data_IF_767575128412
#
_entry.id   IF_767575128412
#
_cell.length_a   1.000
_cell.length_b   1.000
_cell.length_c   1.000
_cell.angle_alpha   90.00
_cell.angle_beta   90.00
_cell.angle_gamma   90.00
#
_symmetry.space_group_name_H-M   'P 1'
#
loop_
_entity.id
_entity.type
_entity.pdbx_description
1 polymer ?
#
# COMPACT_ATOMS: atom_id res chain seq x y z
N UNK A 1 19.15 14.99 9.54
CA UNK A 1 18.53 14.79 8.37
C UNK A 1 17.64 13.74 9.11
N UNK A 2 16.39 13.59 8.75
CA UNK A 2 15.79 12.66 9.54
C UNK A 2 16.18 10.89 9.30
N UNK A 3 16.33 9.86 10.38
CA UNK A 3 16.45 8.73 10.17
C UNK A 3 15.47 7.98 9.32
N UNK A 4 14.17 8.75 9.22
CA UNK A 4 13.14 8.04 9.00
C UNK A 4 12.76 8.33 7.25
N UNK A 5 12.03 7.41 6.55
CA UNK A 5 11.40 7.62 5.22
C UNK A 5 10.32 6.80 5.12
N UNK A 6 9.38 7.66 4.41
CA UNK A 6 7.73 6.64 3.91
C UNK A 6 8.59 5.69 2.62
N UNK A 7 8.22 4.68 2.49
CA UNK A 7 8.25 3.75 1.62
C UNK A 7 6.90 2.96 0.88
N UNK A 8 6.15 2.78 1.01
CA UNK A 8 4.95 2.11 0.43
C UNK A 8 3.41 2.03 1.15
N UNK A 9 2.46 2.03 0.48
CA UNK A 9 1.67 2.22 1.50
C UNK A 9 1.10 0.10 0.60
N UNK A 10 0.70 -0.36 1.44
CA UNK A 10 -0.34 -2.15 1.31
C UNK A 10 -1.66 -1.77 1.01
N UNK A 11 -2.06 -1.96 -0.24
CA UNK A 11 -2.98 -2.53 -0.73
C UNK A 11 -3.62 -4.26 -0.81
N UNK A 12 -4.91 -4.80 -0.51
CA UNK A 12 -4.94 -5.84 -0.52
C UNK A 12 -5.88 -6.20 -1.59
N UNK A 13 -5.77 -7.10 -2.37
CA UNK A 13 -6.16 -7.03 -3.96
C UNK A 13 -6.92 -8.67 -4.31
N UNK A 14 -8.45 -8.31 -4.45
CA UNK A 14 -8.92 -9.67 -4.80
C UNK A 14 -8.87 -10.12 -6.06
N UNK A 15 -9.04 -8.96 -7.57
CA UNK A 15 -9.11 -9.37 -8.64
C UNK A 15 -7.46 -8.92 -9.17
N UNK A 16 -6.24 -9.86 -8.97
CA UNK A 16 -5.30 -9.54 -9.41
C UNK A 16 -5.18 -9.12 -11.41
N UNK A 17 -6.21 -9.37 -11.99
CA UNK A 17 -6.08 -9.24 -13.30
C UNK A 17 -6.78 -7.89 -13.63
N UNK A 18 -7.24 -7.13 -12.86
CA UNK A 18 -8.28 -6.22 -13.27
C UNK A 18 -7.60 -5.37 -12.69
N UNK A 19 -6.25 -5.24 -11.42
CA UNK A 19 -5.59 -4.72 -10.49
C UNK A 19 -4.48 -3.70 -11.10
N UNK A 20 -4.19 -5.01 -12.21
CA UNK A 20 -3.09 -5.02 -12.80
C UNK A 20 -3.05 -4.27 -14.14
N UNK A 21 -3.79 -4.42 -14.44
CA UNK A 21 -4.89 -3.90 -15.77
C UNK A 21 -4.77 -1.93 -15.17
N UNK A 22 -5.71 -1.97 -14.05
CA UNK A 22 -5.54 -0.54 -13.74
C UNK A 22 -4.35 0.13 -13.38
N UNK A 23 -3.18 -0.33 -12.53
CA UNK A 23 -2.39 0.31 -12.49
C UNK A 23 -0.98 0.52 -13.07
N UNK A 24 -1.15 -0.48 -14.60
CA UNK A 24 -0.29 -0.14 -15.58
C UNK A 24 -1.14 0.38 -16.47
N UNK A 25 -2.35 0.34 -17.36
CA UNK A 25 -3.23 1.03 -17.75
C UNK A 25 -3.72 2.63 -18.01
N UNK A 26 -3.99 2.63 -16.48
CA UNK A 26 -5.09 3.55 -16.28
C UNK A 26 -3.58 4.43 -15.58
N UNK A 27 -3.22 4.10 -14.64
CA UNK A 27 -2.06 5.06 -13.56
C UNK A 27 -0.47 5.00 -14.23
N UNK A 28 -0.39 4.19 -15.18
CA UNK A 28 0.92 4.07 -16.20
C UNK A 28 1.86 3.31 -15.04
N UNK A 29 2.29 3.11 -14.30
CA UNK A 29 2.80 2.53 -13.00
C UNK A 29 3.68 0.88 -13.69
N UNK A 30 4.83 0.50 -13.56
CA UNK A 30 5.50 -0.20 -13.61
C UNK A 30 5.40 -1.26 -12.50
N UNK A 31 6.25 -2.43 -12.82
CA UNK A 31 6.38 -3.34 -11.69
C UNK A 31 7.88 -3.32 -11.60
N UNK A 32 8.01 -3.70 -10.42
CA UNK A 32 9.63 -2.85 -9.53
C UNK A 32 9.76 -4.29 -9.47
N UNK A 33 9.28 -5.53 -8.98
CA UNK A 33 9.17 -6.63 -8.52
C UNK A 33 8.33 -7.72 -8.02
N UNK A 34 8.03 -8.56 -8.53
CA UNK A 34 7.06 -9.53 -8.01
C UNK A 34 7.83 -11.03 -7.83
N UNK A 35 6.76 -11.53 -6.41
CA UNK A 35 7.54 -12.67 -5.59
C UNK A 35 6.17 -13.55 -5.19
N UNK A 36 6.31 -15.01 -5.39
CA UNK A 36 5.28 -15.70 -5.09
C UNK A 36 5.96 -16.56 -4.06
N UNK A 37 4.71 -16.60 -2.90
CA UNK A 37 4.87 -17.37 -1.83
C UNK A 37 4.11 -18.78 -1.66
N UNK A 38 4.75 -19.77 -1.80
CA UNK A 38 3.95 -21.12 -1.34
C UNK A 38 3.42 -21.24 -0.05
N UNK A 39 3.78 -20.64 1.23
CA UNK A 39 3.38 -20.60 2.33
C UNK A 39 2.23 -19.40 2.49
N UNK A 40 1.55 -19.83 3.70
CA UNK A 40 1.05 -18.72 4.52
C UNK A 40 2.25 -17.91 5.16
N UNK A 41 1.48 -16.19 5.02
CA UNK A 41 2.65 -15.37 5.52
C UNK A 41 2.89 -16.05 6.95
N UNK A 42 3.85 -16.30 7.13
CA UNK A 42 5.01 -16.48 8.52
C UNK A 42 4.46 -15.41 9.83
N UNK A 43 4.51 -13.74 9.25
CA UNK A 43 3.68 -13.02 9.90
C UNK A 43 2.11 -12.87 10.06
N UNK A 44 1.59 -13.98 9.79
CA UNK A 44 0.25 -13.93 9.76
C UNK A 44 -0.31 -12.72 9.30
N UNK A 45 -0.18 -11.71 8.49
CA UNK A 45 -0.04 -10.78 7.97
C UNK A 45 -1.11 -10.44 7.28
N UNK A 46 -1.45 -11.65 6.31
CA UNK A 46 -2.94 -11.68 5.63
C UNK A 46 -4.14 -12.28 6.12
N UNK A 47 -4.46 -12.08 7.11
CA UNK A 47 -5.14 -12.46 8.08
C UNK A 47 -5.93 -13.54 7.78
N UNK A 48 -6.81 -14.07 7.38
CA UNK A 48 -7.40 -15.59 7.31
C UNK A 48 -7.07 -16.17 6.36
N UNK A 49 -6.13 -15.49 5.10
CA UNK A 49 -5.36 -16.02 4.03
C UNK A 49 -3.68 -16.92 4.47
N UNK A 50 -4.15 -17.85 5.27
CA UNK A 50 -3.05 -18.29 5.47
C UNK A 50 -2.74 -19.91 4.67
N UNK A 51 -2.83 -19.56 3.07
CA UNK A 51 -2.31 -20.29 1.58
C UNK A 51 -1.76 -19.52 0.95
N UNK A 52 -1.34 -19.88 0.02
CA UNK A 52 -0.35 -18.97 -1.03
C UNK A 52 -0.84 -17.34 -1.85
N UNK A 53 0.64 -16.91 -1.63
CA UNK A 53 -0.07 -15.96 -2.06
C UNK A 53 1.50 -14.71 -2.92
N UNK A 54 0.87 -13.78 -3.50
CA UNK A 54 1.93 -12.96 -4.31
C UNK A 54 2.33 -11.67 -3.04
N UNK A 55 3.74 -10.65 -3.59
CA UNK A 55 4.03 -9.48 -3.45
C UNK A 55 3.79 -8.94 -5.17
N UNK A 56 3.65 -7.69 -5.17
CA UNK A 56 4.18 -6.94 -6.49
C UNK A 56 4.11 -5.63 -5.55
N UNK A 57 5.61 -5.60 -6.04
CA UNK A 57 5.90 -3.44 -6.43
C UNK A 57 5.51 -2.73 -7.21
N UNK A 58 4.48 -1.82 -7.25
CA UNK A 58 4.18 -1.16 -8.69
C UNK A 58 4.79 0.37 -7.83
N UNK A 59 5.13 0.74 -9.35
CA UNK A 59 5.74 2.48 -8.86
C UNK A 59 5.64 3.30 -10.51
N UNK A 60 5.43 4.61 -9.74
CA UNK A 60 5.25 5.31 -11.54
C UNK A 60 6.74 5.23 -11.87
N UNK A 61 7.35 5.27 -12.61
CA UNK A 61 8.33 6.15 -14.09
C UNK A 61 7.83 6.57 -14.56
N UNK A 62 8.74 8.34 -14.62
CA UNK A 62 8.37 9.45 -15.23
C UNK A 62 7.71 9.82 -16.30
N UNK A 63 7.47 8.68 -16.81
CA UNK A 63 6.92 8.64 -18.62
C UNK A 63 5.31 8.80 -18.40
N UNK A 64 4.86 10.06 -18.18
CA UNK A 64 3.79 10.77 -19.26
C UNK A 64 2.55 9.32 -18.91
N UNK A 65 1.40 9.96 -17.78
CA UNK A 65 -0.01 10.01 -17.79
C UNK A 65 -0.28 11.41 -18.66
N UNK A 66 -0.37 11.32 -19.69
CA UNK A 66 -1.48 12.59 -20.24
C UNK A 66 -2.33 12.25 -19.94
N UNK A 67 -3.38 12.48 -18.53
CA UNK A 67 -4.46 12.78 -18.42
C UNK A 67 -5.12 14.27 -19.41
N UNK A 68 -5.54 14.32 -20.33
CA UNK A 68 -6.35 15.17 -21.13
C UNK A 68 -7.75 15.91 -19.93
N UNK A 69 -6.95 16.48 -18.71
CA UNK A 69 -7.92 17.05 -17.85
C UNK A 69 -7.85 18.49 -17.79
N UNK A 70 -8.64 19.07 -18.32
CA UNK A 70 -8.57 20.19 -18.37
C UNK A 70 -9.16 21.16 -16.66
N UNK A 71 -8.50 21.29 -15.76
CA UNK A 71 -8.19 22.34 -14.62
C UNK A 71 -8.84 21.61 -13.56
N UNK A 72 -9.51 20.30 -13.17
CA UNK A 72 -10.02 19.00 -12.35
C UNK A 72 -9.26 18.28 -11.59
N UNK A 73 -9.30 18.25 -10.32
CA UNK A 73 -8.44 16.98 -9.65
C UNK A 73 -10.12 16.26 -10.08
N UNK A 74 -9.46 14.82 -10.85
CA UNK A 74 -9.88 13.50 -10.87
C UNK A 74 -9.62 12.62 -9.57
N UNK A 75 -10.72 12.14 -9.36
CA UNK A 75 -10.68 10.86 -8.59
C UNK A 75 -11.13 9.11 -9.55
N UNK A 76 -10.06 8.81 -9.26
CA UNK A 76 -10.40 7.46 -9.62
C UNK A 76 -10.62 6.22 -9.16
N UNK A 77 -11.06 4.96 -8.68
CA UNK A 77 -11.44 3.71 -7.84
C UNK A 77 -10.75 2.69 -8.84
N UNK A 78 -9.44 2.30 -8.17
CA UNK A 78 -9.12 1.01 -8.18
C UNK A 78 -10.35 0.17 -7.80
N UNK A 79 -9.81 -1.53 -8.75
CA UNK A 79 -10.48 -2.76 -8.23
C UNK A 79 -10.43 -2.94 -6.55
N UNK A 80 -11.27 -3.33 -5.78
CA UNK A 80 -10.83 -3.25 -4.75
C UNK A 80 -11.59 -2.05 -3.68
N UNK A 81 -12.10 -0.86 -4.19
CA UNK A 81 -12.55 0.27 -3.88
C UNK A 81 -11.63 1.71 -3.33
N UNK A 82 -10.29 1.19 -3.89
CA UNK A 82 -9.04 2.30 -3.25
C UNK A 82 -9.11 3.42 -4.40
N UNK A 83 -9.45 4.99 -3.95
CA UNK A 83 -9.75 6.02 -4.59
C UNK A 83 -8.32 6.79 -4.30
N UNK A 84 -7.86 6.91 -6.27
CA UNK A 84 -6.60 7.79 -6.45
C UNK A 84 -6.97 9.31 -6.60
N UNK A 85 -6.26 10.28 -6.22
CA UNK A 85 -6.46 11.23 -6.92
C UNK A 85 -5.62 11.54 -7.42
N UNK A 86 -5.95 11.66 -9.44
CA UNK A 86 -5.18 12.73 -10.04
C UNK A 86 -5.29 13.80 -10.24
N UNK A 87 -3.94 14.74 -10.19
CA UNK A 87 -3.98 16.32 -10.16
C UNK A 87 -3.34 16.28 -11.53
N UNK A 88 -3.54 16.83 -12.40
CA UNK A 88 -3.16 17.34 -14.00
C UNK A 88 -2.13 18.68 -13.53
N UNK A 89 -1.02 18.15 -12.87
CA UNK A 89 -0.05 19.41 -12.90
C UNK A 89 1.27 18.43 -13.05
N UNK A 90 2.79 19.14 -13.71
CA UNK A 90 3.75 18.98 -13.76
C UNK A 90 4.45 18.73 -12.75
N UNK A 91 4.55 17.63 -12.41
CA UNK A 91 5.44 17.49 -11.07
C UNK A 91 6.93 17.36 -11.03
N UNK A 92 8.52 17.54 -10.49
CA UNK A 92 9.23 17.49 -10.09
C UNK A 92 9.21 15.93 -8.89
N UNK A 93 10.37 15.43 -9.02
CA UNK A 93 10.74 13.87 -8.58
C UNK A 93 9.45 13.00 -8.54
N UNK A 94 9.12 12.68 -7.00
CA UNK A 94 8.12 11.43 -7.07
C UNK A 94 6.18 11.84 -7.27
N UNK A 95 6.13 11.84 -8.32
CA UNK A 95 4.67 11.70 -8.52
C UNK A 95 3.60 11.42 -7.39
N UNK A 96 4.12 10.09 -6.83
CA UNK A 96 3.08 9.94 -5.73
C UNK A 96 3.33 11.04 -4.33
N UNK A 97 2.29 12.22 -4.54
CA UNK A 97 2.44 13.34 -3.21
C UNK A 97 2.06 13.04 -1.81
N UNK A 98 0.85 12.11 -1.57
CA UNK A 98 -0.10 11.92 -0.44
C UNK A 98 -0.32 11.18 -0.39
N UNK A 99 -0.74 9.66 0.61
CA UNK A 99 -1.38 9.12 1.18
C UNK A 99 -2.50 9.84 2.18
N UNK A 100 -3.91 10.00 2.10
CA UNK A 100 -4.77 10.09 2.85
C UNK A 100 -5.46 9.08 4.10
N UNK A 101 -5.64 8.72 5.31
CA UNK A 101 -6.42 8.18 6.16
C UNK A 101 -7.35 9.06 6.93
N UNK A 102 -8.68 8.49 7.30
CA UNK A 102 -9.81 9.00 8.32
C UNK A 102 -9.09 8.32 9.43
N UNK A 103 -9.33 8.96 10.47
CA UNK A 103 -9.30 9.43 11.73
C UNK A 103 -10.70 9.67 12.61
N UNK A 104 -10.82 9.00 13.59
CA UNK A 104 -11.48 9.09 14.60
C UNK A 104 -11.12 10.42 15.38
N UNK A 105 -9.95 10.72 15.28
CA UNK A 105 -9.96 11.89 16.55
C UNK A 105 -8.40 12.37 16.11
N UNK A 106 -8.29 13.54 15.21
CA UNK A 106 -6.98 14.28 15.07
C UNK A 106 -6.08 14.55 16.22
N UNK A 107 -7.22 14.89 17.44
CA UNK A 107 -5.79 14.90 18.30
C UNK A 107 -5.03 13.92 18.73
N UNK A 108 -6.04 12.60 19.13
CA UNK A 108 -4.89 11.48 19.17
C UNK A 108 -4.09 11.20 18.31
N UNK A 109 -4.39 11.25 17.26
CA UNK A 109 -3.98 10.77 15.89
C UNK A 109 -2.35 11.68 16.42
N UNK A 110 -2.53 13.40 15.98
CA UNK A 110 -1.33 14.03 15.97
C UNK A 110 -0.28 13.47 17.05
N UNK A 111 -1.13 13.38 18.44
CA UNK A 111 -0.37 12.67 19.46
C UNK A 111 0.48 11.61 19.24
N UNK A 112 -0.14 10.52 18.55
CA UNK A 112 0.46 9.80 17.64
C UNK A 112 1.75 9.96 16.88
N UNK A 113 1.10 10.53 15.73
CA UNK A 113 1.72 10.54 14.51
C UNK A 113 3.20 11.75 14.45
N UNK A 114 2.84 12.97 15.21
CA UNK A 114 3.97 13.65 15.51
C UNK A 114 4.59 13.51 16.78
N UNK A 115 4.23 13.20 17.97
CA UNK A 115 4.96 13.20 19.14
C UNK A 115 5.70 11.49 19.37
N UNK A 116 5.44 10.68 19.13
CA UNK A 116 5.77 9.50 19.15
C UNK A 116 6.23 8.67 18.20
N UNK A 117 5.73 9.27 16.34
CA UNK A 117 6.53 8.31 15.51
C UNK A 117 7.27 9.63 14.95
N UNK A 118 7.71 11.49 15.37
CA UNK A 118 8.16 11.99 14.51
C UNK A 118 7.98 12.74 13.44
N UNK A 119 6.65 13.01 13.35
CA UNK A 119 6.24 13.37 11.69
C UNK A 119 6.40 14.91 12.31
N UNK A 120 6.89 15.88 11.18
CA UNK A 120 6.85 17.40 11.01
C UNK A 120 5.10 17.70 10.48
N UNK A 121 4.66 18.56 11.20
CA UNK A 121 3.01 18.64 10.61
C UNK A 121 3.66 19.69 9.63
N UNK A 122 2.86 20.13 8.78
CA UNK A 122 3.08 20.69 7.76
C UNK A 122 1.75 21.85 7.36
N UNK A 123 1.01 21.22 7.41
CA UNK A 123 -0.41 21.95 7.55
C UNK A 123 -1.32 21.27 8.71
N UNK A 124 -2.60 22.49 9.10
CA UNK A 124 -3.27 21.88 9.80
C UNK A 124 -4.47 22.70 9.84
N UNK A 125 -6.27 21.97 9.64
CA UNK A 125 -7.29 22.49 9.62
C UNK A 125 -8.08 21.78 11.14
N UNK A 126 -9.04 22.29 11.18
CA UNK A 126 -10.14 21.52 12.40
C UNK A 126 -10.08 20.40 11.84
N UNK A 127 -10.63 19.85 10.05
CA UNK A 127 -10.74 18.61 10.21
C UNK A 127 -9.81 17.57 9.46
N UNK A 128 -8.48 18.31 9.10
CA UNK A 128 -7.36 17.94 8.54
C UNK A 128 -5.97 18.09 8.98
N UNK A 129 -4.92 17.01 9.12
CA UNK A 129 -3.51 17.27 9.29
C UNK A 129 -2.54 16.67 8.29
N UNK A 130 -1.79 17.79 7.58
CA UNK A 130 -0.90 16.85 6.57
C UNK A 130 0.66 16.78 7.33
N UNK A 131 0.99 15.81 7.26
CA UNK A 131 2.19 14.92 7.87
C UNK A 131 3.20 14.50 6.99
N UNK A 132 4.75 14.19 7.75
CA UNK A 132 5.75 13.94 6.94
C UNK A 132 6.73 14.02 7.84
N UNK A 133 7.82 13.23 6.71
CA UNK A 133 9.01 12.89 7.96
C UNK A 133 10.29 13.83 6.97
N UNK A 134 10.12 14.21 5.49
CA UNK A 134 10.88 14.98 4.88
C UNK A 134 10.03 15.58 3.69
N UNK A 135 10.37 17.11 3.78
CA UNK A 135 9.13 18.54 3.29
C UNK A 135 9.30 17.55 1.61
N UNK A 136 9.91 17.02 0.86
CA UNK A 136 9.81 16.77 -0.56
C UNK A 136 9.38 15.45 -0.72
N UNK A 137 9.05 14.72 0.03
CA UNK A 137 8.92 13.36 0.13
C UNK A 137 7.25 13.42 0.68
N UNK A 138 6.77 11.82 -0.18
CA UNK A 138 5.51 11.74 -0.30
C UNK A 138 4.95 11.66 1.23
N UNK A 139 3.75 12.36 1.42
CA UNK A 139 2.94 13.14 3.26
C UNK A 139 1.34 11.67 3.80
N UNK A 140 1.57 12.27 4.80
CA UNK A 140 0.52 11.38 5.50
C UNK A 140 -0.67 12.64 5.34
N UNK A 141 -2.01 12.33 4.99
CA UNK A 141 -2.85 13.43 5.30
C UNK A 141 -4.18 12.17 6.15
N UNK A 142 -3.98 13.28 7.37
CA UNK A 142 -5.43 12.79 8.48
C UNK A 142 -6.59 13.41 8.00
N UNK A 143 -7.36 12.96 8.22
CA UNK A 143 -8.92 12.71 7.88
C UNK A 143 -9.74 13.15 9.07
N UNK A 144 -10.73 13.61 10.33
CA UNK A 144 -11.02 13.61 10.90
C UNK A 144 -12.79 12.86 10.80
N UNK A 145 -12.93 11.75 10.56
CA UNK A 145 -14.38 11.35 10.11
C UNK A 145 -15.32 11.82 10.73
N UNK A 146 -16.00 12.06 12.04
CA UNK A 146 -16.40 12.36 12.83
C UNK A 146 -17.19 11.16 13.55
N UNK A 147 -16.80 9.79 13.19
CA UNK A 147 -17.09 8.35 13.86
C UNK A 147 -16.05 7.83 13.65
N UNK A 148 -16.06 6.68 14.49
CA UNK A 148 -14.83 5.23 14.76
C UNK A 148 -14.81 4.99 12.98
N UNK A 149 -13.89 4.46 12.79
CA UNK A 149 -12.87 3.89 11.50
C UNK A 149 -13.37 2.93 11.55
N UNK A 150 -14.13 2.40 10.23
CA UNK A 150 -14.48 1.43 9.45
C UNK A 150 -13.01 0.65 8.66
N UNK A 151 -12.55 -0.36 8.99
CA UNK A 151 -11.38 -1.14 8.39
C UNK A 151 -12.03 -2.12 7.33
N UNK A 152 -12.90 -2.55 7.88
CA UNK A 152 -13.47 -3.61 7.06
C UNK A 152 -12.80 -4.97 7.03
N UNK A 153 -12.30 -5.52 5.96
CA UNK A 153 -11.22 -6.60 5.47
C UNK A 153 -9.97 -5.92 5.50
N UNK A 154 -9.32 -5.27 5.63
CA UNK A 154 -8.04 -4.07 5.60
C UNK A 154 -7.38 -3.78 6.78
N UNK A 155 -7.53 -5.33 8.21
CA UNK A 155 -6.99 -5.00 8.67
C UNK A 155 -5.53 -6.14 8.58
N UNK A 156 -4.37 -5.70 9.55
CA UNK A 156 -3.12 -6.68 9.15
C UNK A 156 -2.57 -7.11 11.20
N UNK A 157 -1.58 -7.25 11.51
CA UNK A 157 -0.48 -7.64 12.91
C UNK A 157 0.52 -7.73 12.39
N UNK A 158 1.01 -8.36 14.25
CA UNK A 158 2.81 -8.21 14.04
C UNK A 158 3.69 -9.00 13.52
N UNK A 159 4.82 -8.83 13.13
CA UNK A 159 5.34 -9.82 13.15
C UNK A 159 7.44 -9.12 12.90
N UNK A 160 8.35 -10.00 13.31
CA UNK A 160 9.59 -9.44 13.74
C UNK A 160 10.71 -10.29 11.96
N UNK A 161 10.24 -11.15 11.33
CA UNK A 161 11.41 -11.34 10.16
C UNK A 161 10.33 -12.02 9.23
N UNK A 162 10.64 -11.48 8.06
CA UNK A 162 9.87 -11.84 6.69
C UNK A 162 11.49 -12.75 5.98
N UNK A 163 11.24 -13.65 5.43
CA UNK A 163 12.36 -14.34 4.05
C UNK A 163 11.58 -14.27 3.16
N UNK A 164 12.13 -13.51 2.38
CA UNK A 164 11.74 -13.51 0.63
C UNK A 164 12.76 -14.36 -0.06
N UNK A 165 12.02 -15.21 -0.93
CA UNK A 165 12.83 -16.02 -1.56
C UNK A 165 14.11 -15.37 -2.57
N UNK A 166 15.11 -15.98 -2.46
CA UNK A 166 16.14 -15.11 -3.35
C UNK A 166 16.60 -13.86 -2.85
N UNK A 167 16.44 -13.25 -1.54
CA UNK A 167 16.23 -12.18 -1.32
C UNK A 167 17.03 -11.88 0.57
N UNK A 168 17.18 -10.59 0.53
CA UNK A 168 17.68 -10.43 2.18
C UNK A 168 16.60 -10.52 3.17
N UNK A 169 17.23 -11.06 4.31
CA UNK A 169 15.75 -11.38 5.33
C UNK A 169 15.74 -9.60 5.83
N UNK A 170 14.87 -9.29 6.09
CA UNK A 170 14.47 -7.87 6.70
C UNK A 170 14.02 -7.87 8.19
N UNK A 171 14.16 -7.55 9.18
CA UNK A 171 13.40 -7.26 10.29
C UNK A 171 12.73 -6.42 10.38
N UNK A 172 11.29 -6.43 10.74
CA UNK A 172 10.25 -5.33 11.36
C UNK A 172 9.82 -5.31 12.30
N UNK A 173 9.18 -4.30 12.36
CA UNK A 173 7.71 -4.17 13.66
C UNK A 173 6.71 -3.62 12.98
N UNK A 174 5.48 -4.21 13.19
CA UNK A 174 4.17 -3.58 12.64
C UNK A 174 3.15 -2.63 14.18
N UNK A 175 3.32 -1.89 14.27
CA UNK A 175 2.22 -1.37 15.22
C UNK A 175 0.82 -0.73 14.62
N UNK A 176 -0.21 -0.33 15.57
CA UNK A 176 -1.55 -0.27 15.27
C UNK A 176 -1.78 1.06 15.47
N UNK A 177 -2.05 2.18 14.87
CA UNK A 177 -2.10 3.79 15.38
C UNK A 177 -3.53 4.25 16.15
N UNK A 178 -3.94 5.13 17.00
CA UNK A 178 -5.20 5.13 17.67
C UNK A 178 -6.48 4.82 17.23
N UNK A 179 -6.36 4.68 15.87
CA UNK A 179 -7.49 4.52 15.12
C UNK A 179 -7.10 2.85 14.60
N UNK A 180 -6.60 2.09 14.50
CA UNK A 180 -5.99 1.11 14.27
C UNK A 180 -5.30 1.07 12.66
N UNK A 181 -4.81 1.65 12.32
CA UNK A 181 -4.17 1.82 11.01
C UNK A 181 -2.57 1.23 11.25
N UNK A 182 -2.32 1.04 10.42
CA UNK A 182 -0.82 -0.51 10.45
C UNK A 182 0.30 0.10 9.78
N UNK A 183 0.97 0.15 10.89
CA UNK A 183 2.95 1.00 10.30
C UNK A 183 3.81 0.13 10.25
N UNK A 184 3.96 -0.31 8.95
CA UNK A 184 5.77 -1.31 9.56
C UNK A 184 6.44 -0.74 9.51
N UNK A 185 7.35 -0.56 10.11
CA UNK A 185 8.65 -0.28 10.45
C UNK A 185 9.85 -1.49 10.43
N UNK A 186 10.63 -1.12 8.77
CA UNK A 186 11.76 -2.06 8.56
C UNK A 186 12.92 -1.14 8.81
N UNK A 187 14.07 -2.49 8.59
CA UNK A 187 15.47 -1.67 8.53
C UNK A 187 16.06 -1.60 7.75
N UNK A 188 16.32 -0.16 7.06
CA UNK A 188 16.97 0.97 6.38
C UNK A 188 17.77 -0.19 5.21
N UNK A 189 18.91 -0.76 5.84
CA UNK A 189 19.82 -1.74 4.98
C UNK A 189 19.39 -2.84 4.59
N UNK A 190 19.17 -3.66 4.80
CA UNK A 190 18.43 -4.75 4.45
C UNK A 190 17.43 -4.60 3.42
N UNK A 191 16.63 -3.44 3.96
CA UNK A 191 15.34 -3.21 3.68
C UNK A 191 15.77 -2.52 1.42
N UNK A 192 16.62 -1.55 1.65
CA UNK A 192 17.17 -1.16 0.21
C UNK A 192 17.63 -2.43 -0.41
N UNK A 193 18.33 -3.71 -0.30
CA UNK A 193 18.69 -4.71 -0.82
C UNK A 193 17.67 -5.83 -1.54
N UNK A 194 16.69 -5.81 -0.36
CA UNK A 194 15.21 -6.23 -0.75
C UNK A 194 14.39 -5.82 -1.75
N UNK A 195 14.67 -4.33 -1.41
CA UNK A 195 13.55 -3.19 -2.60
C UNK A 195 14.38 -3.20 -4.44
N UNK A 196 15.33 -4.02 -4.58
CA UNK A 196 16.26 -3.63 -5.82
C UNK A 196 14.79 -3.88 -6.79
N UNK A 197 15.17 -2.87 -8.14
CA UNK A 197 14.08 -3.53 -9.05
C UNK A 197 14.69 -5.16 -9.70
N UNK A 198 13.84 -5.75 -9.69
CA UNK A 198 13.63 -6.70 -10.65
C UNK A 198 13.33 -7.05 -12.11
N UNK A 199 14.40 -6.78 -13.01
CA UNK A 199 14.60 -6.31 -14.46
C UNK A 199 13.33 -7.47 -14.63
N UNK A 200 13.01 -8.90 -14.11
CA UNK A 200 12.02 -9.83 -14.61
C UNK A 200 11.04 -9.60 -14.18
N UNK A 201 10.43 -8.57 -13.05
CA UNK A 201 9.68 -8.32 -12.22
C UNK A 201 8.12 -8.36 -12.58
N UNK A 202 8.01 -7.83 -14.21
CA UNK A 202 7.04 -8.32 -14.97
C UNK A 202 6.75 -8.97 -15.69
N UNK A 203 7.99 -10.01 -16.01
CA UNK A 203 7.81 -11.16 -17.24
C UNK A 203 7.14 -12.02 -15.30
N UNK A 204 7.73 -12.44 -14.76
CA UNK A 204 7.42 -13.17 -13.39
C UNK A 204 5.70 -12.92 -12.99
N UNK A 205 5.24 -11.77 -12.90
CA UNK A 205 3.97 -11.35 -12.65
C UNK A 205 2.88 -12.47 -13.69
N UNK A 206 3.83 -11.53 -15.36
CA UNK A 206 2.67 -12.25 -16.31
C UNK A 206 2.62 -13.62 -16.65
N UNK A 207 3.45 -13.88 -15.64
CA UNK A 207 3.36 -15.59 -15.87
C UNK A 207 2.45 -16.32 -14.58
N UNK A 208 2.57 -15.71 -13.29
CA UNK A 208 2.03 -15.84 -12.80
C UNK A 208 0.40 -15.78 -12.68
N UNK A 209 0.34 -14.33 -13.47
CA UNK A 209 -1.29 -14.26 -13.99
C UNK A 209 -1.74 -15.61 -15.02
N UNK A 210 -0.96 -15.95 -15.53
CA UNK A 210 -1.07 -16.94 -16.74
C UNK A 210 -1.15 -17.98 -16.14
N UNK A 211 -1.14 -18.44 -14.63
CA UNK A 211 -1.10 -19.73 -14.25
C UNK A 211 -2.22 -19.55 -13.32
N UNK A 212 -2.78 -18.42 -12.83
CA UNK A 212 -3.89 -18.14 -11.55
C UNK A 212 -5.03 -18.86 -12.04
N UNK A 213 -5.29 -20.29 -11.08
CA UNK A 213 -6.47 -20.84 -11.09
C UNK A 213 -7.51 -20.48 -9.92
N UNK A 214 -6.84 -18.96 -9.39
CA UNK A 214 -7.90 -18.79 -8.25
C UNK A 214 -9.32 -18.53 -8.23
N UNK A 215 -9.82 -18.65 -9.32
CA UNK A 215 -11.33 -18.79 -10.28
C UNK A 215 -12.11 -19.90 -9.62
N UNK A 216 -10.67 -20.70 -10.25
CA UNK A 216 -11.54 -22.24 -10.44
C UNK A 216 -12.03 -22.94 -8.38
N UNK A 217 -10.73 -22.66 -8.00
CA UNK A 217 -10.64 -22.55 -6.48
C UNK A 217 -11.67 -22.01 -5.46
N UNK A 218 -11.92 -20.63 -5.98
CA UNK A 218 -13.49 -20.37 -5.25
C UNK A 218 -14.41 -20.62 -5.55
N UNK A 219 -14.60 -21.40 -7.26
CA UNK A 219 -16.07 -21.85 -7.11
C UNK A 219 -15.94 -23.25 -6.64
N UNK A 220 -14.95 -23.92 -6.22
CA UNK A 220 -14.69 -25.34 -5.58
C UNK A 220 -15.05 -25.08 -4.38
N UNK A 221 -14.53 -23.61 -3.73
CA UNK A 221 -14.60 -23.91 -1.99
C UNK A 221 -16.29 -23.03 -2.03
N UNK A 222 -16.94 -21.86 -3.03
CA UNK A 222 -18.11 -21.70 -2.55
C UNK A 222 -18.91 -22.72 -2.59
N UNK A 223 -18.77 -23.97 -3.06
CA UNK A 223 -20.28 -25.28 -3.24
C UNK A 223 -19.44 -25.65 -2.37
N UNK A 224 -18.64 -25.61 -1.51
CA UNK A 224 -18.69 -26.23 -0.31
C UNK A 224 -18.94 -26.12 1.52
N UNK A 225 -19.05 -24.78 1.77
CA UNK A 225 -19.88 -24.48 2.59
C UNK A 225 -20.06 -22.46 2.29
N UNK A 226 -21.02 -21.99 3.06
CA UNK A 226 -21.15 -20.93 3.03
C UNK A 226 -20.15 -19.75 3.63
N UNK A 227 -19.15 -19.26 2.64
CA UNK A 227 -18.24 -18.20 2.90
C UNK A 227 -19.27 -17.36 3.21
N UNK A 228 -19.38 -16.63 4.58
CA UNK A 228 -20.31 -15.43 4.41
C UNK A 228 -18.91 -14.30 4.34
N UNK A 229 -18.95 -13.22 3.87
CA UNK A 229 -17.78 -11.99 3.79
C UNK A 229 -17.42 -11.57 5.25
#
# INVERSE_FOLDING_TARGET
MSLRRALHFVFKIGNRNETVKFYREILGMKVLRHEEFEEGCKASCNGPYDGKWSKTMAGLDLKIITLLARDDNIIVEAPGGYKFTLVDKDVTGDPVKKVSIGVSSLAKSLLYWQNILGMTVYEQTETKALLGYDSDKCKLELIHLGCPVDHATAFGRIAFSLDTPGKATVEFVILADPDGHEICFVGDEAFRELSKVDPNGDKLLNTAMAEDKSDEWFAKVASRKKWTP
#
